data_IF_594864741775
#
_entry.id   IF_594864741775
#
_cell.length_a   1.000
_cell.length_b   1.000
_cell.length_c   1.000
_cell.angle_alpha   90.00
_cell.angle_beta   90.00
_cell.angle_gamma   90.00
#
_symmetry.space_group_name_H-M   'P 1'
#
loop_
_entity.id
_entity.type
_entity.pdbx_description
1 polymer ?
#
# COMPACT_ATOMS: atom_id res chain seq x y z
N UNK A 1 11.43 18.31 -3.81
CA UNK A 1 12.29 17.80 -2.73
C UNK A 1 11.73 16.58 -2.13
N UNK A 2 12.12 15.25 -2.71
CA UNK A 2 11.79 14.32 -2.67
C UNK A 2 11.71 13.74 -0.83
N UNK A 3 10.73 13.42 0.02
CA UNK A 3 10.88 12.97 1.23
C UNK A 3 11.57 11.59 1.12
N UNK A 4 12.41 11.11 1.10
CA UNK A 4 12.77 10.36 1.56
C UNK A 4 13.40 9.75 2.91
N UNK A 5 13.47 8.37 3.43
CA UNK A 5 13.55 7.81 4.67
C UNK A 5 14.82 8.42 4.47
N UNK A 6 16.16 9.07 5.27
CA UNK A 6 17.48 8.60 5.11
C UNK A 6 17.91 7.31 6.04
N UNK A 7 17.17 6.74 6.74
CA UNK A 7 17.32 6.04 7.26
C UNK A 7 17.46 4.45 6.33
N UNK A 8 19.27 4.04 6.21
CA UNK A 8 19.79 2.74 5.59
C UNK A 8 18.62 1.76 5.35
N UNK A 9 17.25 1.58 6.53
CA UNK A 9 16.55 0.37 6.53
C UNK A 9 15.67 0.29 5.44
N UNK A 10 15.05 2.08 5.27
CA UNK A 10 14.15 2.04 4.33
C UNK A 10 14.58 2.43 2.84
N UNK A 11 14.65 3.48 2.98
CA UNK A 11 15.44 4.22 1.36
C UNK A 11 13.77 4.40 0.59
N UNK A 12 12.65 4.63 1.20
CA UNK A 12 11.42 5.17 0.99
C UNK A 12 10.55 6.25 1.50
N UNK A 13 9.21 6.77 0.72
CA UNK A 13 8.72 7.81 1.15
C UNK A 13 8.39 7.53 2.65
N UNK A 14 8.32 8.38 3.57
CA UNK A 14 7.91 7.90 4.80
C UNK A 14 6.77 7.41 4.86
N UNK A 15 6.42 6.55 5.82
CA UNK A 15 5.09 5.51 6.25
C UNK A 15 5.25 6.30 7.48
N UNK A 16 3.88 6.80 8.34
CA UNK A 16 3.35 7.31 9.00
C UNK A 16 4.62 7.52 9.75
N UNK A 17 4.90 9.25 9.22
CA UNK A 17 6.07 9.79 9.70
C UNK A 17 6.01 10.71 10.77
N UNK A 18 7.16 10.29 11.67
CA UNK A 18 7.58 10.68 13.36
C UNK A 18 8.86 11.55 13.65
N UNK A 19 8.04 12.31 14.25
CA UNK A 19 9.24 13.89 14.47
C UNK A 19 9.66 13.21 16.07
N UNK A 20 10.98 13.49 15.75
CA UNK A 20 11.89 13.03 17.01
C UNK A 20 12.42 14.87 17.69
N UNK A 21 12.21 14.66 18.94
CA UNK A 21 12.80 15.98 19.59
C UNK A 21 13.62 16.58 19.15
N UNK A 22 14.70 15.79 18.47
CA UNK A 22 16.04 16.50 17.71
C UNK A 22 15.96 17.22 16.56
N UNK A 23 14.33 17.07 16.10
CA UNK A 23 13.92 17.75 14.41
C UNK A 23 14.21 17.34 13.32
N UNK A 24 14.31 15.82 13.30
CA UNK A 24 14.52 14.51 12.51
C UNK A 24 13.06 13.70 12.51
N UNK A 25 12.96 13.27 11.03
CA UNK A 25 11.71 12.62 11.11
C UNK A 25 11.80 11.30 9.81
N UNK A 26 11.46 10.51 10.78
CA UNK A 26 11.48 8.85 10.40
C UNK A 26 10.38 8.40 10.16
N UNK A 27 9.77 7.19 9.30
CA UNK A 27 9.02 6.28 9.66
C UNK A 27 8.68 5.42 11.03
N UNK A 28 7.56 5.68 11.13
CA UNK A 28 7.19 4.46 12.71
C UNK A 28 7.70 3.52 12.79
N UNK A 29 8.07 2.54 11.98
CA UNK A 29 8.60 1.42 11.96
C UNK A 29 9.58 1.11 11.62
N UNK A 30 10.41 2.37 11.10
CA UNK A 30 12.00 2.09 10.43
C UNK A 30 12.50 2.63 11.54
N UNK A 31 12.28 3.69 12.42
CA UNK A 31 12.10 3.93 13.72
C UNK A 31 12.58 3.11 15.11
N UNK A 32 11.37 2.42 15.23
CA UNK A 32 11.14 1.52 15.71
C UNK A 32 11.78 0.04 16.36
N UNK A 33 12.36 -0.53 15.25
CA UNK A 33 13.57 -1.59 14.68
C UNK A 33 14.87 -0.90 15.45
N UNK A 34 14.86 0.75 14.38
CA UNK A 34 16.23 1.16 15.12
C UNK A 34 16.40 1.49 16.54
N UNK A 35 15.40 2.28 17.48
CA UNK A 35 15.45 1.91 18.39
C UNK A 35 15.36 1.27 19.51
N UNK A 36 14.79 -0.32 18.73
CA UNK A 36 14.94 -1.34 19.76
C UNK A 36 16.49 -1.67 19.81
N UNK A 37 17.89 -1.42 18.97
CA UNK A 37 18.82 -1.94 18.82
C UNK A 37 19.95 -1.21 19.20
N UNK A 38 19.58 0.86 19.10
CA UNK A 38 19.65 1.48 19.76
C UNK A 38 19.17 2.78 20.30
N UNK A 39 19.30 3.56 20.81
CA UNK A 39 18.45 4.62 21.33
C UNK A 39 18.69 6.22 21.03
N UNK A 40 19.65 5.98 20.05
CA UNK A 40 20.32 7.30 19.75
C UNK A 40 19.51 7.78 17.89
N UNK A 41 19.58 8.88 17.74
CA UNK A 41 18.90 9.60 16.50
C UNK A 41 20.26 8.98 15.50
N UNK A 42 19.87 8.46 14.30
CA UNK A 42 20.44 8.21 13.10
C UNK A 42 21.74 9.51 13.13
N UNK A 43 21.26 10.43 12.29
CA UNK A 43 21.58 11.18 12.21
C UNK A 43 22.78 12.31 13.00
N UNK A 44 22.49 12.71 14.03
CA UNK A 44 23.11 13.22 15.41
C UNK A 44 23.71 12.65 16.24
N UNK A 45 22.99 11.27 16.66
CA UNK A 45 23.45 10.59 17.98
C UNK A 45 22.93 11.32 19.05
N UNK A 46 21.51 12.25 18.90
CA UNK A 46 20.85 12.62 19.94
C UNK A 46 20.30 11.17 20.68
N UNK A 47 20.07 11.52 21.94
CA UNK A 47 19.02 10.60 22.57
C UNK A 47 17.44 9.94 22.26
N UNK A 48 17.05 9.44 21.97
CA UNK A 48 15.78 9.27 21.31
C UNK A 48 14.84 8.81 21.85
N UNK A 49 13.72 8.61 22.95
CA UNK A 49 12.69 8.25 23.92
C UNK A 49 11.55 8.43 22.75
N UNK A 50 11.01 7.00 22.22
CA UNK A 50 9.92 6.77 21.46
C UNK A 50 8.76 6.77 21.86
N UNK A 51 8.39 7.63 23.05
CA UNK A 51 7.22 8.20 23.72
C UNK A 51 7.12 9.77 23.76
N UNK A 52 8.35 10.53 23.34
CA UNK A 52 8.43 11.59 23.32
C UNK A 52 8.50 12.09 21.49
N UNK A 53 8.30 11.02 20.60
CA UNK A 53 7.93 11.57 19.21
C UNK A 53 6.72 11.64 19.11
N UNK A 54 6.70 12.93 18.16
CA UNK A 54 4.93 13.74 18.04
C UNK A 54 4.72 12.71 16.45
N UNK A 55 4.03 12.50 15.74
CA UNK A 55 3.63 12.27 14.74
C UNK A 55 3.96 13.56 13.90
N UNK A 56 4.63 13.39 12.26
CA UNK A 56 4.99 14.08 11.85
C UNK A 56 3.88 15.10 11.34
N UNK A 57 3.71 16.68 10.85
CA UNK A 57 2.81 17.59 10.93
C UNK A 57 1.95 16.88 9.42
N UNK A 58 0.76 17.15 9.54
CA UNK A 58 -0.47 17.12 8.62
C UNK A 58 0.19 17.34 7.48
N UNK A 59 0.63 18.31 6.79
CA UNK A 59 1.28 18.81 5.62
C UNK A 59 2.30 17.61 4.78
N UNK A 60 3.42 17.09 5.31
CA UNK A 60 4.06 15.82 5.54
C UNK A 60 3.38 14.88 4.53
N UNK A 61 2.31 14.59 5.92
CA UNK A 61 1.21 13.45 5.64
C UNK A 61 0.80 13.86 4.25
N UNK A 62 -0.10 15.12 3.84
CA UNK A 62 -0.74 15.11 2.59
C UNK A 62 0.02 15.18 1.32
N UNK A 63 1.28 15.83 1.72
CA UNK A 63 2.40 15.74 0.75
C UNK A 63 2.97 14.22 0.25
N UNK A 64 3.13 13.69 0.93
CA UNK A 64 3.07 11.93 0.84
C UNK A 64 2.54 11.05 0.27
N UNK A 65 0.98 11.61 0.81
CA UNK A 65 -0.21 10.93 -0.15
C UNK A 65 -0.29 11.08 -1.47
N UNK A 66 -0.08 12.33 -2.04
CA UNK A 66 0.08 12.79 -3.36
C UNK A 66 0.98 12.64 -4.11
N UNK A 67 2.05 11.60 -3.55
CA UNK A 67 3.08 11.21 -4.51
C UNK A 67 2.58 9.70 -5.22
N UNK A 68 2.71 10.17 -6.65
CA UNK A 68 2.57 9.60 -7.60
C UNK A 68 3.17 7.84 -7.53
N UNK A 69 3.10 7.09 -7.36
CA UNK A 69 3.90 5.52 -7.58
C UNK A 69 3.09 4.89 -8.63
N UNK A 70 4.04 3.85 -9.42
CA UNK A 70 3.53 2.91 -9.95
C UNK A 70 3.20 1.83 -9.06
N UNK A 71 2.23 1.17 -9.61
CA UNK A 71 1.87 -0.46 -9.18
C UNK A 71 3.30 -1.68 -9.57
N UNK A 72 3.37 -1.73 -7.84
CA UNK A 72 4.41 -3.29 -7.94
C UNK A 72 4.30 -4.37 -8.67
N UNK A 73 2.66 -4.70 -9.18
CA UNK A 73 2.55 -5.74 -10.45
C UNK A 73 2.63 -5.11 -11.75
N UNK A 74 3.95 -5.18 -12.19
CA UNK A 74 3.72 -4.00 -13.83
C UNK A 74 3.99 -4.96 -14.72
N UNK A 75 4.27 -6.62 -14.44
CA UNK A 75 3.51 -7.27 -15.25
C UNK A 75 2.05 -7.41 -15.91
N UNK A 76 1.44 -7.05 -15.13
CA UNK A 76 -0.17 -7.45 -15.57
C UNK A 76 -0.80 -6.09 -14.85
N UNK A 77 -0.32 -4.67 -14.64
CA UNK A 77 -1.15 -3.51 -13.85
C UNK A 77 0.04 -2.47 -14.56
N UNK A 78 -0.37 -1.33 -15.29
CA UNK A 78 0.64 -0.63 -15.65
C UNK A 78 0.12 0.84 -14.67
N UNK A 79 -0.88 0.63 -13.78
CA UNK A 79 -1.58 1.96 -13.10
C UNK A 79 -0.33 2.66 -12.30
N UNK A 80 -0.46 4.38 -12.38
CA UNK A 80 0.43 5.16 -11.47
C UNK A 80 -0.65 6.07 -11.00
N UNK A 81 -0.42 5.87 -9.73
CA UNK A 81 -1.43 6.62 -8.83
C UNK A 81 -1.12 7.02 -7.54
N UNK A 82 -1.68 7.67 -6.84
CA UNK A 82 -1.09 8.43 -5.52
C UNK A 82 -1.33 7.13 -4.59
N UNK A 83 0.11 7.43 -3.69
CA UNK A 83 0.90 6.68 -2.86
C UNK A 83 -0.83 5.82 -1.86
N UNK A 84 -1.61 7.27 -1.30
CA UNK A 84 -2.94 7.02 -0.22
C UNK A 84 -3.52 5.40 -0.99
N UNK A 85 -3.72 5.77 -2.37
CA UNK A 85 -4.58 4.62 -3.02
C UNK A 85 -4.13 3.39 -3.31
N UNK A 86 -2.63 2.97 -3.46
CA UNK A 86 -2.05 2.22 -3.71
C UNK A 86 -2.59 0.78 -2.61
N UNK A 87 -2.54 0.76 -1.25
CA UNK A 87 -3.34 -0.08 -0.57
C UNK A 87 -4.96 -0.45 -1.26
N UNK A 88 -5.55 0.30 -1.50
CA UNK A 88 -6.80 0.10 -1.71
C UNK A 88 -6.82 -0.64 -3.67
N UNK A 89 -5.83 0.14 -4.41
CA UNK A 89 -5.81 -0.49 -5.85
C UNK A 89 -5.35 -2.21 -5.65
N UNK A 90 -4.18 -2.51 -4.93
CA UNK A 90 -4.13 -3.82 -4.61
C UNK A 90 -5.07 -4.46 -4.33
N UNK A 91 -5.82 -4.27 -3.00
CA UNK A 91 -6.74 -5.21 -2.65
C UNK A 91 -8.53 -5.07 -3.63
N UNK A 92 -8.43 -4.03 -4.51
CA UNK A 92 -9.94 -4.18 -5.28
C UNK A 92 -9.44 -4.10 -6.33
N UNK A 93 -8.40 -4.29 -6.92
CA UNK A 93 -8.72 -3.36 -8.42
C UNK A 93 -7.04 -4.02 -9.10
N UNK A 94 -6.06 -4.27 -8.75
CA UNK A 94 -4.85 -4.61 -9.44
C UNK A 94 -5.46 -5.55 -10.22
N UNK A 95 -5.13 -5.62 -11.26
CA UNK A 95 -4.69 -7.09 -12.11
C UNK A 95 -4.05 -7.87 -11.98
N UNK A 96 -2.93 -7.46 -11.33
CA UNK A 96 -1.41 -8.21 -10.93
C UNK A 96 -1.84 -9.51 -9.18
N UNK A 97 -2.79 -8.69 -8.90
CA UNK A 97 -3.14 -9.03 -7.19
C UNK A 97 -3.12 -10.79 -7.41
N UNK A 98 -2.20 -11.35 -6.25
CA UNK A 98 -2.28 -12.76 -6.47
C UNK A 98 -3.56 -13.48 -5.69
N UNK A 99 -4.82 -13.77 -6.56
CA UNK A 99 -6.17 -14.24 -5.94
C UNK A 99 -5.95 -15.79 -6.05
N UNK A 100 -7.32 -16.25 -4.64
CA UNK A 100 -7.70 -17.62 -4.75
C UNK A 100 -8.91 -17.78 -5.91
N UNK A 101 -9.05 -18.92 -6.17
CA UNK A 101 -10.37 -19.64 -6.63
C UNK A 101 -11.46 -19.21 -5.65
N UNK A 102 -12.60 -18.75 -5.79
CA UNK A 102 -13.87 -18.42 -5.31
C UNK A 102 -13.89 -19.97 -4.52
N UNK A 103 -13.85 -20.97 -5.16
CA UNK A 103 -14.19 -22.63 -4.75
C UNK A 103 -12.84 -23.17 -4.38
N UNK A 104 -11.93 -22.07 -3.79
CA UNK A 104 -11.15 -23.02 -2.65
C UNK A 104 -11.30 -23.86 -1.95
N UNK A 105 -12.47 -23.19 -0.92
CA UNK A 105 -13.29 -24.45 -0.01
C UNK A 105 -13.76 -25.57 -0.40
N UNK A 106 -13.57 -25.78 -1.78
CA UNK A 106 -14.29 -27.23 -2.43
C UNK A 106 -13.06 -28.00 -2.99
N UNK A 107 -11.58 -27.27 -2.49
CA UNK A 107 -10.51 -28.36 -3.17
C UNK A 107 -9.97 -27.32 -3.97
N UNK A 108 -10.04 -26.35 -4.87
CA UNK A 108 -9.74 -25.80 -6.13
C UNK A 108 -8.52 -25.15 -5.57
N UNK A 109 -6.96 -25.86 -5.78
CA UNK A 109 -5.58 -24.71 -5.37
C UNK A 109 -5.24 -23.62 -6.21
N UNK A 110 -6.08 -23.07 -7.23
CA UNK A 110 -5.45 -22.32 -8.15
C UNK A 110 -5.46 -20.94 -7.31
N UNK A 111 -3.97 -19.88 -7.98
CA UNK A 111 -3.68 -19.14 -6.94
C UNK A 111 -3.13 -18.45 -8.19
N UNK A 112 -3.39 -17.22 -8.43
CA UNK A 112 -2.52 -16.80 -9.60
C UNK A 112 -3.29 -15.19 -9.55
N UNK A 113 -2.94 -14.04 -10.63
CA UNK A 113 -2.84 -13.47 -10.75
C UNK A 113 -4.57 -12.89 -11.14
N UNK A 114 -5.49 -12.00 -10.40
CA UNK A 114 -7.01 -11.54 -10.63
C UNK A 114 -7.00 -11.38 -12.52
N UNK A 115 -6.14 -11.28 -13.24
CA UNK A 115 -6.46 -11.00 -14.64
C UNK A 115 -6.65 -12.81 -14.86
N UNK A 116 -5.97 -13.35 -14.50
CA UNK A 116 -6.11 -15.41 -14.89
C UNK A 116 -7.50 -16.10 -14.03
N UNK A 117 -8.30 -14.84 -13.24
CA UNK A 117 -9.01 -15.76 -12.11
C UNK A 117 -10.53 -15.55 -12.88
N UNK A 118 -10.63 -15.12 -14.04
CA UNK A 118 -12.08 -15.06 -14.81
C UNK A 118 -11.61 -15.90 -15.66
N UNK A 119 -10.69 -16.39 -16.62
CA UNK A 119 -10.30 -17.42 -17.38
C UNK A 119 -10.16 -19.14 -16.50
N UNK A 120 -9.83 -19.10 -15.56
CA UNK A 120 -9.55 -20.11 -14.65
C UNK A 120 -11.06 -20.74 -14.71
N UNK A 121 -11.94 -19.41 -13.79
CA UNK A 121 -13.41 -19.94 -13.15
C UNK A 121 -13.99 -20.48 -14.88
N UNK A 122 -13.75 -19.37 -15.69
CA UNK A 122 -14.46 -19.73 -16.89
C UNK A 122 -13.98 -21.19 -17.64
N UNK A 123 -13.31 -21.73 -18.07
CA UNK A 123 -12.38 -22.96 -18.96
C UNK A 123 -11.60 -23.99 -18.03
N UNK A 124 -10.98 -23.48 -17.05
CA UNK A 124 -9.83 -24.46 -16.28
C UNK A 124 -10.47 -25.31 -15.05
N UNK A 125 -11.26 -24.53 -14.13
CA UNK A 125 -11.50 -25.05 -12.67
C UNK A 125 -12.57 -25.74 -12.56
N UNK A 126 -11.88 -27.38 -12.00
CA UNK A 126 -12.30 -28.55 -11.90
C UNK A 126 -13.65 -28.21 -11.27
N UNK A 127 -14.30 -27.49 -10.20
CA UNK A 127 -15.35 -27.31 -9.25
C UNK A 127 -15.84 -26.79 -10.28
N UNK A 128 -16.12 -25.65 -11.35
CA UNK A 128 -17.32 -25.28 -12.35
C UNK A 128 -18.37 -25.90 -11.54
N UNK A 129 -19.44 -25.46 -11.03
CA UNK A 129 -20.72 -25.95 -11.06
C UNK A 129 -21.12 -25.27 -12.31
N UNK A 130 -22.17 -25.90 -13.39
CA UNK A 130 -23.28 -25.49 -14.28
C UNK A 130 -24.11 -24.87 -14.04
N UNK A 131 -23.55 -23.39 -14.13
CA UNK A 131 -24.89 -22.22 -13.99
C UNK A 131 -24.65 -20.95 -13.14
N UNK A 132 -23.51 -21.14 -12.54
CA UNK A 132 -22.94 -19.58 -11.59
C UNK A 132 -22.20 -18.97 -12.49
N UNK A 133 -22.69 -18.01 -13.37
CA UNK A 133 -21.82 -16.98 -13.77
C UNK A 133 -21.28 -16.38 -12.07
N UNK A 134 -19.89 -15.66 -11.91
CA UNK A 134 -19.19 -15.34 -10.98
C UNK A 134 -19.96 -14.04 -11.02
N UNK A 135 -20.46 -13.65 -9.82
CA UNK A 135 -21.06 -12.40 -9.93
C UNK A 135 -19.74 -11.40 -9.26
N UNK A 136 -18.95 -11.17 -10.42
CA UNK A 136 -17.19 -10.25 -10.03
C UNK A 136 -18.53 -9.24 -9.57
N UNK A 137 -17.38 -8.89 -8.19
CA UNK A 137 -17.71 -7.14 -7.75
C UNK A 137 -17.45 -6.25 -8.79
N UNK A 138 -18.52 -5.28 -9.06
CA UNK A 138 -19.05 -4.38 -10.29
C UNK A 138 -18.00 -3.99 -10.65
N UNK A 139 -16.54 -4.16 -11.78
CA UNK A 139 -15.69 -3.41 -11.95
C UNK A 139 -15.47 -1.82 -11.09
N UNK A 140 -14.78 -1.21 -10.20
CA UNK A 140 -14.75 -0.20 -9.86
C UNK A 140 -14.97 0.98 -10.71
N UNK A 141 -15.89 1.38 -10.97
CA UNK A 141 -16.02 2.59 -11.86
C UNK A 141 -14.85 3.27 -12.02
N UNK A 142 -14.18 3.75 -13.49
CA UNK A 142 -13.16 4.46 -13.48
C UNK A 142 -13.38 6.29 -13.19
N UNK A 143 -14.36 6.46 -12.56
CA UNK A 143 -14.93 7.69 -12.22
C UNK A 143 -15.87 7.69 -10.84
N UNK A 144 -14.55 8.19 -9.90
CA UNK A 144 -15.12 8.98 -8.69
C UNK A 144 -15.05 8.29 -7.17
N UNK A 145 -13.83 8.35 -6.64
CA UNK A 145 -13.38 8.67 -5.04
C UNK A 145 -12.13 9.40 -5.66
N UNK A 146 -12.03 10.37 -6.37
CA UNK A 146 -11.19 11.60 -5.89
C UNK A 146 -11.62 11.77 -4.57
N UNK A 147 -10.03 11.77 -3.63
CA UNK A 147 -10.34 12.38 -2.35
C UNK A 147 -10.97 14.34 -2.48
N UNK A 148 -11.84 14.37 -1.70
CA UNK A 148 -12.62 15.15 -2.28
C UNK A 148 -11.87 16.49 -2.39
N UNK A 149 -11.71 17.25 -3.19
CA UNK A 149 -11.73 18.70 -3.14
C UNK A 149 -12.68 19.29 -2.00
N UNK A 150 -12.36 19.15 -1.28
CA UNK A 150 -12.51 20.50 -0.10
C UNK A 150 -12.14 21.19 -0.18
N UNK A 151 -12.52 22.54 -0.80
CA UNK A 151 -12.39 23.83 -0.93
C UNK A 151 -11.83 24.37 0.68
N UNK A 152 -10.81 25.07 0.91
CA UNK A 152 -10.90 26.95 1.68
C UNK A 152 -9.63 27.23 0.77
N UNK A 153 -10.02 28.18 0.47
CA UNK A 153 -9.88 29.57 1.04
C UNK A 153 -9.53 29.55 2.12
#
# INVERSE_FOLDING_TARGET
MIIICKLQLCQQPLVDPLDTRCGHTFCTPCLRVHLARQALCPIDKSIINFLECAPASGLVKKLLDKLLVVCPNVDYCEDVLPRCDLESHLLHRCRGAVTRCAKAHLGCTFQGPRSALHSHLLWECAYRTEGEVPLLPPEPDPTGMSCSLANFN
#
